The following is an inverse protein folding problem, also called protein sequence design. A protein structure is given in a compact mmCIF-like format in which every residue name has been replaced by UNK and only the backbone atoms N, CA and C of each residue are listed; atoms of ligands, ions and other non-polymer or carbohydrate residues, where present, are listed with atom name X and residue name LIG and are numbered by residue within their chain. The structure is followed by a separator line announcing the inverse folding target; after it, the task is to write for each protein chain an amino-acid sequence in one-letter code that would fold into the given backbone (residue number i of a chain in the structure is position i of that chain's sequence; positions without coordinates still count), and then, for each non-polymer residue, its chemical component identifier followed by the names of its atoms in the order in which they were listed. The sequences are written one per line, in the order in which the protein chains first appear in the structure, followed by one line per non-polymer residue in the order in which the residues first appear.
data_IF_842099010839
#
_entry.id   IF_842099010839
#
_cell.length_a   1.000
_cell.length_b   1.000
_cell.length_c   1.000
_cell.angle_alpha   90.00
_cell.angle_beta   90.00
_cell.angle_gamma   90.00
#
_symmetry.space_group_name_H-M   'P 1'
#
loop_
_entity.id
_entity.type
_entity.pdbx_description
1 polymer ?
#
# COMPACT_ATOMS: atom_id res chain seq x y z
N UNK A 1 1.15 18.73 -4.43
CA UNK A 1 -0.23 17.95 -3.75
C UNK A 1 -0.22 18.32 -2.02
N UNK A 2 -1.43 19.18 -1.86
CA UNK A 2 -1.68 19.34 -0.51
C UNK A 2 -2.26 18.55 0.24
N UNK A 3 -1.96 18.19 1.28
CA UNK A 3 -3.06 17.19 2.28
C UNK A 3 -3.18 17.76 3.47
N UNK A 4 -4.69 17.61 4.13
CA UNK A 4 -4.78 18.05 5.40
C UNK A 4 -4.10 17.81 6.70
N UNK A 5 -3.88 18.14 7.64
CA UNK A 5 -3.29 17.82 8.51
C UNK A 5 -4.03 16.73 9.36
N UNK A 6 -3.33 15.19 9.38
CA UNK A 6 -3.84 14.04 10.29
C UNK A 6 -4.71 14.70 11.34
N UNK A 7 -6.35 13.91 11.26
CA UNK A 7 -7.06 13.63 12.34
C UNK A 7 -6.83 12.40 13.40
N UNK A 8 -5.41 12.00 13.56
CA UNK A 8 -5.24 11.27 14.33
C UNK A 8 -5.89 10.44 15.59
N UNK A 9 -6.12 8.94 15.20
CA UNK A 9 -6.66 8.26 16.54
C UNK A 9 -6.10 7.21 16.99
N UNK A 10 -6.20 6.61 18.20
CA UNK A 10 -5.58 5.11 18.10
C UNK A 10 -6.44 4.15 17.15
N UNK A 11 -6.06 3.57 16.27
CA UNK A 11 -7.09 2.47 16.06
C UNK A 11 -6.47 1.32 15.75
N UNK A 12 -7.72 -0.07 15.39
CA UNK A 12 -6.63 -1.16 15.25
C UNK A 12 -6.39 -1.56 14.22
N UNK A 13 -5.08 -1.75 13.32
CA UNK A 13 -4.65 -1.70 12.37
C UNK A 13 -5.29 -3.17 11.27
N UNK A 14 -5.29 -3.90 11.84
CA UNK A 14 -6.58 -5.05 11.29
C UNK A 14 -7.80 -4.60 10.79
N UNK A 15 -8.62 -4.08 11.69
CA UNK A 15 -9.78 -3.19 11.50
C UNK A 15 -9.89 -2.42 10.49
N UNK A 16 -8.91 -1.53 10.19
CA UNK A 16 -8.72 -0.45 8.97
C UNK A 16 -8.29 -1.27 8.00
N UNK A 17 -7.13 -2.40 7.60
CA UNK A 17 -7.21 -3.32 6.66
C UNK A 17 -8.40 -4.02 6.20
N UNK A 18 -8.90 -4.70 7.31
CA UNK A 18 -9.98 -5.61 6.71
C UNK A 18 -11.46 -4.27 6.17
N UNK A 19 -11.26 -3.41 7.07
CA UNK A 19 -12.88 -2.58 6.36
C UNK A 19 -12.34 -1.83 5.01
N UNK A 20 -11.23 -1.79 4.23
CA UNK A 20 -10.87 -1.63 3.05
C UNK A 20 -11.27 -3.31 1.83
N UNK A 21 -11.54 -4.59 2.69
CA UNK A 21 -11.41 -5.10 1.94
C UNK A 21 -12.74 -5.42 0.44
N UNK A 22 -14.10 -4.84 0.87
CA UNK A 22 -14.55 -5.25 -0.11
C UNK A 22 -14.50 -4.26 -1.42
N UNK A 23 -13.39 -2.83 -0.66
CA UNK A 23 -13.18 -2.02 -2.21
C UNK A 23 -11.83 -2.67 -3.08
N UNK A 24 -11.12 -3.77 -2.17
CA UNK A 24 -10.03 -4.16 -2.83
C UNK A 24 -10.63 -5.49 -3.55
N UNK A 25 -11.41 -6.27 -3.54
CA UNK A 25 -12.15 -7.22 -4.00
C UNK A 25 -12.83 -6.25 -5.15
N UNK A 26 -13.51 -5.01 -5.28
CA UNK A 26 -14.04 -4.75 -6.27
C UNK A 26 -12.83 -4.81 -7.43
N UNK A 27 -11.58 -4.08 -6.75
CA UNK A 27 -10.79 -3.66 -7.43
C UNK A 27 -10.00 -4.74 -8.63
N UNK A 28 -10.31 -6.04 -7.65
CA UNK A 28 -9.59 -7.24 -8.27
C UNK A 28 -10.30 -8.18 -9.28
N UNK A 29 -11.47 -7.99 -9.08
CA UNK A 29 -12.38 -8.74 -9.36
C UNK A 29 -12.72 -9.01 -10.83
N UNK A 30 -12.46 -8.35 -11.67
CA UNK A 30 -12.31 -8.11 -13.31
C UNK A 30 -10.94 -8.36 -13.86
N UNK A 31 -9.65 -8.36 -12.73
CA UNK A 31 -8.91 -9.06 -13.29
C UNK A 31 -7.89 -10.07 -13.12
N UNK A 32 -9.02 -10.71 -12.51
CA UNK A 32 -8.68 -12.20 -11.40
C UNK A 32 -7.78 -12.07 -10.91
N UNK A 33 -7.48 -11.42 -9.89
CA UNK A 33 -6.69 -11.41 -8.91
C UNK A 33 -6.94 -11.04 -7.45
N UNK A 34 -6.53 -12.45 -6.47
CA UNK A 34 -6.83 -12.73 -4.90
C UNK A 34 -6.30 -12.50 -4.44
N UNK A 35 -6.71 -12.11 -3.42
CA UNK A 35 -6.20 -11.06 -1.86
C UNK A 35 -6.42 -11.99 -1.22
N UNK A 36 -4.99 -12.17 -0.08
CA UNK A 36 -4.62 -13.39 0.36
C UNK A 36 -4.37 -12.36 1.55
N UNK A 37 -4.87 -12.25 2.77
CA UNK A 37 -4.71 -11.89 4.31
C UNK A 37 -4.56 -12.54 5.17
N UNK A 38 -2.98 -12.27 5.84
CA UNK A 38 -2.38 -12.79 6.44
C UNK A 38 -2.09 -11.99 7.90
N UNK A 39 -3.18 -11.36 8.68
CA UNK A 39 -3.13 -10.75 9.42
C UNK A 39 -3.15 -11.07 11.09
N UNK A 40 -2.25 -10.56 11.97
CA UNK A 40 -1.50 -10.84 12.99
C UNK A 40 -2.69 -11.32 13.73
N UNK A 41 -2.53 -12.05 14.85
CA UNK A 41 -3.66 -12.20 15.87
C UNK A 41 -4.02 -11.12 16.67
N UNK A 42 -2.56 -10.75 17.08
CA UNK A 42 -2.93 -9.64 17.54
C UNK A 42 -2.78 -8.51 17.23
N UNK A 43 -3.79 -7.38 17.15
CA UNK A 43 -3.98 -6.24 16.00
C UNK A 43 -3.32 -4.81 16.69
N UNK A 44 -2.26 -4.80 16.06
CA UNK A 44 -1.46 -3.85 16.37
C UNK A 44 -2.42 -2.36 16.33
N UNK A 45 -2.25 -1.64 17.73
CA UNK A 45 -3.07 -0.31 17.55
C UNK A 45 -1.76 0.54 17.36
N UNK A 46 -2.35 1.50 15.99
CA UNK A 46 -1.79 2.65 15.30
C UNK A 46 -2.38 4.06 15.74
N UNK A 47 -1.65 5.12 15.77
CA UNK A 47 -2.18 6.60 15.38
C UNK A 47 -2.46 6.72 14.27
N UNK A 48 -3.64 6.77 13.50
CA UNK A 48 -4.11 7.25 12.04
C UNK A 48 -4.84 8.00 11.69
N UNK A 49 -5.34 8.70 10.72
CA UNK A 49 -5.75 9.25 10.09
C UNK A 49 -6.97 8.28 9.43
N UNK A 50 -8.16 7.92 9.71
CA UNK A 50 -8.36 6.62 8.92
C UNK A 50 -9.34 7.25 7.62
N UNK A 51 -9.58 8.60 7.52
CA UNK A 51 -10.02 8.77 6.15
C UNK A 51 -8.56 9.12 5.13
N UNK A 52 -7.32 9.15 6.17
CA UNK A 52 -6.60 9.88 5.09
C UNK A 52 -5.74 8.36 4.66
N UNK A 53 -5.47 7.51 5.62
CA UNK A 53 -5.02 6.27 5.84
C UNK A 53 -5.86 5.40 4.27
N UNK A 54 -7.34 4.95 4.87
CA UNK A 54 -8.14 4.26 3.80
C UNK A 54 -7.57 4.95 2.26
N UNK A 55 -7.34 6.01 2.15
CA UNK A 55 -6.86 6.66 0.78
C UNK A 55 -5.92 6.29 0.10
N UNK A 56 -4.70 5.59 1.26
CA UNK A 56 -3.15 5.30 0.84
C UNK A 56 -3.66 3.98 0.39
N UNK A 57 -4.26 3.49 1.24
CA UNK A 57 -4.45 1.65 1.12
C UNK A 57 -5.08 1.57 -0.59
N UNK A 58 -6.15 2.53 -0.44
CA UNK A 58 -6.56 2.60 -1.59
C UNK A 58 -6.00 2.41 -3.35
N UNK A 59 -5.18 3.43 -2.94
CA UNK A 59 -3.89 3.69 -3.72
C UNK A 59 -2.83 2.68 -4.00
N UNK A 60 -2.41 2.11 -2.97
CA UNK A 60 -1.41 1.23 -2.98
C UNK A 60 -2.13 -0.42 -3.86
N UNK A 61 -3.62 -0.68 -3.42
CA UNK A 61 -3.68 -1.96 -4.16
C UNK A 61 -3.98 -1.33 -5.21
N UNK A 62 -4.79 -0.21 -5.96
CA UNK A 62 -4.88 -0.29 -7.41
C UNK A 62 -3.65 -0.06 -7.85
N UNK A 63 -2.25 0.57 -7.21
CA UNK A 63 -1.21 0.44 -8.41
C UNK A 63 -0.74 -1.30 -8.48
N UNK A 64 -0.91 -1.95 -7.18
CA UNK A 64 -0.53 -3.49 -7.36
C UNK A 64 -1.21 -4.12 -8.03
N UNK A 65 -2.57 -3.72 -8.54
CA UNK A 65 -3.60 -4.19 -9.54
C UNK A 65 -3.24 -3.83 -10.80
N UNK A 66 -2.73 -2.63 -11.35
CA UNK A 66 -2.77 -2.50 -12.31
C UNK A 66 -1.03 -3.29 -12.70
N UNK A 67 -0.13 -3.48 -11.74
CA UNK A 67 1.34 -4.11 -11.93
C UNK A 67 0.62 -5.15 -12.41
N UNK A 68 -0.29 -5.87 -11.98
CA UNK A 68 -0.08 -7.35 -12.12
C UNK A 68 -1.22 -7.80 -13.41
N UNK A 69 -1.77 -6.62 -13.98
CA UNK A 69 -2.47 -6.55 -14.79
C UNK A 69 -3.63 -7.78 -14.91
N UNK A 70 -3.85 -8.72 -15.04
CA UNK A 70 -4.72 -10.09 -14.85
C UNK A 70 -4.11 -11.02 -14.22
N UNK A 71 -4.27 -11.89 -13.58
CA UNK A 71 -4.30 -13.56 -12.97
C UNK A 71 -2.82 -13.59 -12.27
N UNK A 72 -3.31 -13.08 -11.02
CA UNK A 72 -2.10 -12.79 -9.56
C UNK A 72 -2.92 -12.72 -8.50
N UNK A 73 -1.88 -12.26 -7.83
CA UNK A 73 -2.41 -12.36 -5.89
C UNK A 73 -1.69 -11.38 -5.58
N UNK A 74 -2.24 -10.44 -4.33
CA UNK A 74 -1.80 -9.53 -3.56
C UNK A 74 -1.91 -10.08 -2.42
N UNK A 75 -0.79 -10.46 -1.38
CA UNK A 75 -0.89 -10.00 -0.08
C UNK A 75 -0.98 -9.41 0.71
N UNK A 76 -1.39 -9.55 2.16
CA UNK A 76 -1.93 -8.47 2.80
C UNK A 76 -1.28 -9.26 4.01
N UNK A 77 -0.43 -8.15 5.03
CA UNK A 77 -0.16 -8.90 5.49
C UNK A 77 0.31 -7.52 6.94
N UNK A 78 -0.18 -8.31 8.36
CA UNK A 78 0.13 -7.36 9.13
C UNK A 78 1.57 -8.06 10.49
N UNK A 79 2.13 -7.06 11.19
CA UNK A 79 3.12 -7.78 11.80
C UNK A 79 3.13 -7.13 13.30
N UNK A 80 3.30 -7.28 14.59
CA UNK A 80 3.17 -6.58 15.59
C UNK A 80 4.35 -6.11 16.37
N UNK A 81 6.14 -7.02 15.96
CA UNK A 81 6.89 -6.46 16.68
C UNK A 81 8.29 -6.41 15.58
N UNK A 82 8.28 -5.65 14.88
CA UNK A 82 7.65 -4.34 14.78
C UNK A 82 6.29 -4.35 14.09
N UNK A 83 5.57 -3.33 14.67
CA UNK A 83 4.22 -3.09 13.94
C UNK A 83 4.30 -2.65 12.29
N UNK A 84 3.90 -3.43 11.56
CA UNK A 84 4.02 -3.31 9.98
C UNK A 84 2.91 -3.84 9.17
N UNK A 85 2.51 -3.12 8.43
CA UNK A 85 2.05 -3.31 6.98
C UNK A 85 2.18 -3.69 5.85
N UNK A 86 1.89 -4.82 5.30
CA UNK A 86 2.95 -5.42 4.10
C UNK A 86 2.21 -5.69 3.26
N UNK A 87 1.96 -4.94 1.88
CA UNK A 87 1.00 -5.62 0.56
C UNK A 87 2.25 -5.80 -0.53
N UNK A 88 1.96 -7.37 -0.51
CA UNK A 88 3.14 -7.54 -1.64
C UNK A 88 2.20 -8.10 -2.86
N UNK A 89 3.11 -8.05 -4.13
CA UNK A 89 1.71 -8.43 -5.38
C UNK A 89 2.70 -8.87 -6.45
N UNK A 90 2.03 -10.54 -7.58
CA UNK A 90 2.93 -11.04 -8.12
C UNK A 90 2.95 -10.54 -9.21
N UNK A 91 3.02 -9.18 -9.32
CA UNK A 91 3.01 -8.02 -10.88
C UNK A 91 4.60 -8.18 -11.17
N UNK A 92 4.63 -7.50 -12.39
CA UNK A 92 5.41 -6.90 -12.95
C UNK A 92 7.15 -6.72 -12.34
N UNK A 93 6.56 -6.48 -11.48
CA UNK A 93 8.02 -5.51 -10.39
C UNK A 93 8.70 -4.27 -10.80
N UNK A 94 9.53 -4.54 -10.18
CA UNK A 94 10.23 -2.95 -10.38
C UNK A 94 11.91 -2.61 -10.52
N UNK A 95 12.12 -2.21 -11.62
CA UNK A 95 13.82 -2.47 -11.50
C UNK A 95 14.49 -1.31 -10.67
N UNK A 96 15.58 -1.71 -10.19
CA UNK A 96 16.14 -0.86 -9.32
C UNK A 96 16.40 0.91 -9.60
N UNK A 97 16.41 1.31 -10.58
CA UNK A 97 16.52 2.66 -11.22
C UNK A 97 15.46 2.99 -10.99
N UNK A 98 14.54 2.37 -11.11
CA UNK A 98 12.88 2.99 -10.93
C UNK A 98 12.54 3.04 -9.90
N UNK A 99 13.06 1.83 -8.89
CA UNK A 99 12.92 2.09 -7.06
C UNK A 99 13.55 3.31 -6.47
N UNK A 100 14.82 3.71 -6.95
CA UNK A 100 15.34 5.37 -6.60
C UNK A 100 14.19 6.62 -6.84
N UNK A 101 13.46 6.59 -8.12
CA UNK A 101 12.50 7.39 -8.47
C UNK A 101 11.34 7.54 -8.23
N UNK A 102 10.77 6.08 -7.97
CA UNK A 102 9.30 6.13 -7.30
C UNK A 102 8.41 6.91 -6.72
N UNK A 103 9.27 7.90 -6.04
CA UNK A 103 8.00 8.98 -4.94
C UNK A 103 8.81 10.04 -5.49
N UNK A 104 9.29 10.33 -6.30
CA UNK A 104 9.83 11.73 -7.09
C UNK A 104 8.28 12.53 -7.46
N UNK A 105 8.19 13.52 -7.43
CA UNK A 105 7.31 13.98 -8.39
C UNK A 105 6.68 13.59 -9.48
N UNK A 106 5.96 13.51 -10.26
CA UNK A 106 5.12 13.60 -11.50
C UNK A 106 5.89 11.98 -12.06
N UNK A 107 6.56 11.55 -11.39
CA UNK A 107 7.47 10.24 -11.99
C UNK A 107 5.97 9.25 -12.22
N UNK A 108 6.16 8.48 -13.41
CA UNK A 108 5.08 7.46 -13.60
C UNK A 108 5.82 6.08 -14.46
N UNK A 109 5.19 4.95 -14.51
CA UNK A 109 6.17 4.29 -15.71
C UNK A 109 4.36 4.08 -16.19
N UNK A 110 3.29 4.42 -15.74
CA UNK A 110 2.17 4.33 -17.07
C UNK A 110 2.31 5.17 -17.91
N UNK A 111 1.53 4.51 -18.93
CA UNK A 111 1.19 5.79 -20.01
C UNK A 111 0.32 6.66 -19.60
N UNK A 112 -0.60 6.88 -18.92
CA UNK A 112 -1.48 7.99 -18.38
C UNK A 112 -1.49 8.14 -17.36
N UNK A 113 -0.26 7.56 -16.19
CA UNK A 113 0.34 7.94 -15.20
C UNK A 113 0.65 10.13 -15.14
N UNK A 114 0.38 10.05 -13.86
CA UNK A 114 0.55 11.18 -13.18
C UNK A 114 1.96 11.26 -12.11
N UNK A 115 2.12 10.23 -11.81
CA UNK A 115 2.85 10.12 -10.23
C UNK A 115 2.70 10.55 -9.28
N UNK A 116 1.08 10.68 -9.15
CA UNK A 116 0.60 11.39 -7.92
C UNK A 116 0.24 10.95 -7.24
N UNK A 117 -0.24 9.58 -7.22
CA UNK A 117 -0.75 8.43 -6.27
C UNK A 117 0.37 8.08 -5.09
N UNK A 118 1.28 7.89 -6.05
CA UNK A 118 2.97 7.81 -5.16
C UNK A 118 3.45 8.75 -4.16
N UNK A 119 3.14 9.94 -4.69
CA UNK A 119 3.78 10.82 -4.06
C UNK A 119 2.18 11.17 -2.98
N UNK A 120 1.18 11.45 -3.25
CA UNK A 120 -0.07 11.03 -2.09
C UNK A 120 0.41 10.63 -0.52
N UNK A 121 0.79 8.97 -1.42
CA UNK A 121 0.88 8.16 -0.66
C UNK A 121 2.06 8.46 0.50
N UNK A 122 2.91 8.88 0.07
CA UNK A 122 4.51 9.52 0.60
C UNK A 122 4.28 10.81 1.45
N UNK A 123 3.16 11.29 0.72
CA UNK A 123 3.04 12.70 2.00
C UNK A 123 2.48 12.12 2.87
N UNK A 124 1.37 11.09 2.47
CA UNK A 124 0.04 10.99 3.84
C UNK A 124 1.21 10.23 5.20
N UNK A 125 1.76 9.41 4.65
CA UNK A 125 2.87 8.68 5.52
C UNK A 125 3.74 8.94 5.92
N UNK A 126 4.43 10.47 5.61
CA UNK A 126 5.25 11.28 6.53
C UNK A 126 4.53 11.65 7.64
N UNK A 127 3.36 12.08 7.39
CA UNK A 127 2.78 12.78 7.74
C UNK A 127 2.22 11.77 9.21
N UNK A 128 2.11 10.83 8.90
CA UNK A 128 2.06 9.80 10.01
C UNK A 128 3.14 9.37 10.80
N UNK A 129 3.99 10.02 10.35
CA UNK A 129 5.34 9.36 11.17
C UNK A 129 5.82 7.93 10.54
N UNK A 130 5.04 7.63 9.64
CA UNK A 130 5.65 6.02 9.17
C UNK A 130 7.17 5.99 8.19
N UNK A 131 7.93 4.98 8.42
CA UNK A 131 8.52 4.66 6.98
C UNK A 131 7.99 3.62 6.51
N UNK A 132 8.37 3.75 5.05
CA UNK A 132 8.27 3.09 4.10
C UNK A 132 9.17 2.36 2.80
N UNK A 133 8.66 2.09 2.06
CA UNK A 133 9.73 1.23 0.89
C UNK A 133 8.74 0.36 0.09
N UNK A 134 9.25 0.97 -1.37
CA UNK A 134 8.73 -0.12 -2.49
C UNK A 134 9.30 -0.46 -2.94
N UNK A 135 9.59 -2.08 -3.53
CA UNK A 135 11.05 -2.67 -3.69
C UNK A 135 10.45 -4.15 -4.47
N UNK A 136 11.42 -4.81 -5.53
CA UNK A 136 10.81 -5.83 -5.50
C UNK A 136 12.37 -6.34 -5.30
N UNK A 137 12.00 -7.99 -4.55
CA UNK A 137 12.31 -8.93 -3.68
C UNK A 137 12.85 -10.30 -4.72
N UNK A 138 13.93 -10.70 -4.42
CA UNK A 138 14.44 -12.14 -5.00
C UNK A 138 12.97 -13.05 -5.83
N UNK A 139 12.43 -12.96 -4.87
CA UNK A 139 11.39 -14.49 -4.89
C UNK A 139 10.03 -13.92 -5.97
N UNK A 140 10.49 -12.70 -6.46
CA UNK A 140 9.11 -12.24 -7.64
C UNK A 140 8.46 -11.31 -6.89
N UNK A 141 7.97 -11.14 -5.72
CA UNK A 141 6.68 -10.11 -5.34
C UNK A 141 7.32 -9.19 -4.87
N UNK A 142 6.99 -8.01 -5.16
CA UNK A 142 7.21 -6.75 -4.98
C UNK A 142 6.34 -5.86 -4.19
N UNK A 143 6.82 -5.41 -3.15
CA UNK A 143 6.67 -5.21 -1.60
C UNK A 143 6.41 -3.92 -1.61
N UNK A 144 5.21 -3.58 -1.52
CA UNK A 144 4.89 -2.32 -0.41
C UNK A 144 5.25 -2.60 1.18
N UNK A 145 5.77 -1.69 2.22
CA UNK A 145 6.13 -2.02 3.47
C UNK A 145 5.86 -1.18 4.27
N UNK A 146 5.33 -0.52 5.03
CA UNK A 146 5.23 0.16 5.94
C UNK A 146 5.23 0.35 7.96
N UNK A 147 5.65 0.83 8.23
CA UNK A 147 6.22 0.77 9.12
C UNK A 147 5.63 1.82 10.23
N UNK A 148 5.11 1.85 11.01
CA UNK A 148 4.27 2.27 12.08
C UNK A 148 5.31 2.66 13.13
N UNK A 149 5.29 3.99 14.22
CA UNK A 149 5.88 4.71 15.22
C UNK A 149 5.24 4.06 16.44
#
# INVERSE_FOLDING_TARGET
VRIPEPQSRPQELNQVVFACKRFMETVCQNRNIEIVMDLSEESPVVNLDNSLFEQVLVNIIKNAAESIDRDGKIYIRTTVRPTCLEIADTGKGIDKDTETKLFSPFFSTKPNGQGIGLIFIREVLLKHDCRFSLRSYPDGLTRFKIWFA
#
